data_IF_986493479046
#
_entry.id   IF_986493479046
#
_cell.length_a   1.000
_cell.length_b   1.000
_cell.length_c   1.000
_cell.angle_alpha   90.00
_cell.angle_beta   90.00
_cell.angle_gamma   90.00
#
_symmetry.space_group_name_H-M   'P 1'
#
loop_
_entity.id
_entity.type
_entity.pdbx_description
1 polymer ?
#
# COMPACT_ATOMS: atom_id res chain seq x y z
N UNK A 1 -10.38 2.79 -2.37
CA UNK A 1 -10.94 1.37 -3.21
C UNK A 1 -12.65 1.90 -3.46
N UNK A 2 -12.74 1.77 -4.45
CA UNK A 2 -14.48 2.41 -4.80
C UNK A 2 -15.18 1.32 -5.20
N UNK A 3 -16.13 0.55 -3.65
CA UNK A 3 -16.96 -0.93 -3.76
C UNK A 3 -17.97 -0.69 -5.26
N UNK A 4 -18.08 0.31 -5.92
CA UNK A 4 -18.67 0.57 -6.96
C UNK A 4 -17.91 0.13 -8.36
N UNK A 5 -16.91 -0.19 -8.12
CA UNK A 5 -16.42 -0.89 -10.10
C UNK A 5 -15.14 -2.00 -9.97
N UNK A 6 -15.51 -2.79 -8.86
CA UNK A 6 -14.91 -3.90 -8.90
C UNK A 6 -14.34 -4.07 -7.88
N UNK A 7 -13.28 -5.45 -7.71
CA UNK A 7 -12.80 -5.93 -6.82
C UNK A 7 -11.34 -5.14 -6.32
N UNK A 8 -11.33 -5.38 -5.15
CA UNK A 8 -9.89 -4.54 -4.20
C UNK A 8 -9.02 -4.51 -5.36
N UNK A 9 -8.24 -5.63 -5.68
CA UNK A 9 -7.02 -6.11 -6.57
C UNK A 9 -7.11 -5.22 -8.10
N UNK A 10 -8.03 -4.90 -8.60
CA UNK A 10 -7.84 -3.96 -9.67
C UNK A 10 -8.56 -2.58 -9.48
N UNK A 11 -8.45 -2.16 -8.16
CA UNK A 11 -9.13 -0.90 -8.34
C UNK A 11 -8.69 -0.12 -6.78
N UNK A 12 -8.23 -0.74 -6.11
CA UNK A 12 -7.35 -0.46 -4.64
C UNK A 12 -5.60 -0.67 -4.97
N UNK A 13 -5.19 0.22 -3.78
CA UNK A 13 -3.98 0.03 -3.90
C UNK A 13 -3.90 -0.61 -2.53
N UNK A 14 -2.98 -1.69 -2.59
CA UNK A 14 -2.81 -2.86 -1.59
C UNK A 14 -1.51 -2.78 -0.94
N UNK A 15 -1.59 -3.14 0.66
CA UNK A 15 -0.57 -2.87 1.34
C UNK A 15 0.23 -4.81 1.52
N UNK A 16 1.08 -5.34 0.95
CA UNK A 16 1.24 -6.85 1.03
C UNK A 16 1.06 -6.54 2.53
N UNK A 17 0.74 -8.21 3.45
CA UNK A 17 0.77 -8.81 4.14
C UNK A 17 1.19 -10.27 3.73
N UNK A 18 1.98 -10.88 2.99
CA UNK A 18 2.35 -11.92 2.48
C UNK A 18 3.66 -12.11 3.14
N UNK A 19 4.28 -13.50 3.60
CA UNK A 19 4.90 -14.37 4.21
C UNK A 19 5.96 -14.90 3.23
N UNK A 20 5.52 -15.13 2.02
CA UNK A 20 6.49 -15.61 0.78
C UNK A 20 7.24 -14.57 0.56
N UNK A 21 8.63 -14.92 0.71
CA UNK A 21 9.92 -13.60 -0.14
C UNK A 21 10.45 -14.12 -0.95
N UNK A 22 10.58 -13.07 -1.90
CA UNK A 22 12.03 -13.26 -2.85
C UNK A 22 11.05 -11.97 -4.02
N UNK A 23 10.28 -11.65 -4.31
CA UNK A 23 9.48 -10.75 -5.38
C UNK A 23 9.50 -9.08 -5.19
N UNK A 24 10.19 -8.77 -3.69
CA UNK A 24 10.13 -7.80 -2.94
C UNK A 24 8.73 -6.66 -3.84
N UNK A 25 8.30 -6.88 -4.52
CA UNK A 25 6.76 -6.49 -4.83
C UNK A 25 5.76 -7.06 -4.51
N UNK A 26 5.82 -8.34 -3.68
CA UNK A 26 4.87 -8.67 -2.89
C UNK A 26 5.26 -9.12 -1.37
N UNK A 27 6.17 -8.72 -0.74
CA UNK A 27 6.88 -8.44 -0.22
C UNK A 27 6.23 -8.39 1.23
N UNK A 28 6.10 -8.89 2.57
CA UNK A 28 5.47 -7.73 3.27
C UNK A 28 5.81 -6.33 3.81
N UNK A 29 4.72 -5.32 3.81
CA UNK A 29 5.04 -4.16 3.61
C UNK A 29 5.11 -3.19 2.27
N UNK A 30 5.15 -4.27 1.32
CA UNK A 30 5.27 -3.83 -0.50
C UNK A 30 4.39 -2.84 -0.72
N UNK A 31 3.97 -1.93 -1.67
CA UNK A 31 2.87 -1.48 -2.18
C UNK A 31 2.74 -2.85 -3.39
N UNK A 32 1.74 -3.35 -3.06
CA UNK A 32 1.61 -4.89 -3.97
C UNK A 32 1.61 -4.56 -5.35
N UNK A 33 2.70 -5.05 -6.60
CA UNK A 33 3.11 -4.59 -7.52
C UNK A 33 3.36 -2.85 -7.83
N UNK A 34 3.15 -2.42 -7.19
CA UNK A 34 3.68 -1.01 -7.46
C UNK A 34 5.17 -0.58 -6.93
N UNK A 35 4.99 -0.28 -5.39
CA UNK A 35 6.60 -0.37 -5.12
C UNK A 35 7.10 -1.58 -3.75
N UNK A 36 8.48 -2.14 -4.37
CA UNK A 36 8.92 -3.19 -3.68
C UNK A 36 9.33 -2.59 -2.07
N UNK A 37 8.80 -3.92 -1.53
CA UNK A 37 9.52 -3.41 -0.14
C UNK A 37 11.51 -3.17 -0.21
N UNK A 38 11.77 -2.27 0.63
CA UNK A 38 13.04 -2.19 0.39
C UNK A 38 14.20 -3.35 1.18
N UNK A 39 13.76 -3.93 2.35
CA UNK A 39 14.07 -5.34 2.80
C UNK A 39 12.62 -5.76 3.82
N UNK A 40 13.43 -6.68 4.53
CA UNK A 40 12.33 -7.95 5.47
C UNK A 40 12.83 -6.85 6.55
N UNK A 41 11.54 -6.92 7.11
CA UNK A 41 11.71 -6.77 8.67
C UNK A 41 10.66 -7.27 9.49
N UNK A 42 9.75 -8.65 8.57
CA UNK A 42 8.97 -9.41 9.51
C UNK A 42 9.44 -10.20 10.11
N UNK A 43 9.02 -10.60 11.83
CA UNK A 43 9.15 -11.82 12.77
C UNK A 43 9.33 -12.83 12.24
N UNK A 44 9.59 -13.62 12.61
CA UNK A 44 9.05 -14.93 12.29
C UNK A 44 7.73 -15.59 13.00
N UNK A 45 7.20 -16.18 11.78
CA UNK A 45 5.75 -17.18 12.04
C UNK A 45 5.66 -17.61 13.20
N UNK A 46 4.77 -17.07 14.15
CA UNK A 46 3.60 -17.29 15.42
C UNK A 46 4.12 -15.65 16.29
N UNK A 47 4.84 -15.10 15.54
CA UNK A 47 5.18 -13.12 16.35
C UNK A 47 4.28 -12.45 15.91
N UNK A 48 3.74 -11.62 16.78
CA UNK A 48 2.97 -10.03 16.35
C UNK A 48 4.06 -9.11 15.44
N UNK A 49 3.29 -8.78 14.01
CA UNK A 49 3.99 -7.98 13.43
C UNK A 49 3.60 -6.45 13.80
N UNK A 50 4.33 -5.50 13.80
CA UNK A 50 3.37 -4.21 14.17
C UNK A 50 3.50 -3.02 12.71
N UNK A 51 2.44 -3.15 12.05
CA UNK A 51 2.21 -2.46 10.81
C UNK A 51 1.77 -0.81 10.75
N UNK A 52 2.06 0.42 10.60
CA UNK A 52 1.78 1.60 10.14
C UNK A 52 1.60 1.63 8.66
N UNK A 53 0.64 2.51 8.51
CA UNK A 53 0.58 2.78 7.03
C UNK A 53 -0.25 4.42 7.31
N UNK A 54 0.70 5.08 6.42
CA UNK A 54 0.40 6.25 6.55
C UNK A 54 -0.01 7.06 5.03
N UNK A 55 -1.11 7.67 5.01
CA UNK A 55 -1.71 8.33 3.34
C UNK A 55 -1.93 10.24 4.01
N UNK A 56 -0.77 10.82 3.64
CA UNK A 56 -0.82 12.31 3.80
C UNK A 56 -0.79 12.81 2.15
N UNK A 57 -1.81 13.34 1.72
CA UNK A 57 -1.49 14.00 0.43
C UNK A 57 -1.55 13.04 -0.45
N UNK A 58 -0.39 12.75 -1.60
CA UNK A 58 0.13 12.21 -2.67
C UNK A 58 0.72 11.03 -1.93
N UNK A 59 0.93 11.27 -0.35
CA UNK A 59 1.95 10.07 -0.01
C UNK A 59 1.25 9.57 0.71
N UNK A 60 1.88 8.17 0.41
CA UNK A 60 1.67 6.40 1.06
C UNK A 60 3.10 5.76 1.79
N UNK A 61 3.24 6.05 3.01
CA UNK A 61 4.68 5.17 3.23
C UNK A 61 3.97 3.71 4.04
N UNK A 62 5.21 3.30 4.38
CA UNK A 62 4.27 1.76 5.12
C UNK A 62 5.56 1.66 5.81
N UNK A 63 5.10 1.51 7.25
CA UNK A 63 6.65 1.03 8.54
C UNK A 63 6.29 -0.43 8.93
N UNK A 64 7.13 -1.30 8.74
CA UNK A 64 6.65 -2.55 9.18
C UNK A 64 7.89 -2.70 10.64
N UNK A 65 7.25 -3.03 11.36
CA UNK A 65 8.23 -3.46 12.95
C UNK A 65 9.51 -1.81 12.96
N UNK A 66 8.89 -0.86 12.68
CA UNK A 66 9.66 0.20 12.91
C UNK A 66 10.50 1.15 11.65
N UNK A 67 10.62 0.28 10.68
CA UNK A 67 11.71 -0.01 9.35
C UNK A 67 10.36 0.74 8.54
N UNK A 68 10.77 1.90 8.21
CA UNK A 68 10.03 2.45 6.95
C UNK A 68 10.44 1.21 5.38
N UNK A 69 9.96 0.54 4.81
CA UNK A 69 9.21 -0.81 4.01
C UNK A 69 9.50 0.17 2.68
N UNK A 70 8.29 1.10 2.13
CA UNK A 70 8.03 1.31 0.94
C UNK A 70 7.10 2.94 1.13
N UNK A 71 7.32 3.45 -0.14
CA UNK A 71 6.78 4.53 0.00
C UNK A 71 6.62 5.53 -1.64
N UNK A 72 5.28 6.08 -1.35
CA UNK A 72 4.92 6.22 -3.10
C UNK A 72 4.53 7.98 -2.74
N UNK A 73 5.05 8.45 -3.95
CA UNK A 73 3.99 10.02 -4.10
C UNK A 73 3.44 9.96 -5.08
N UNK A 74 1.62 9.42 -5.08
CA UNK A 74 1.01 9.36 -6.56
C UNK A 74 1.11 10.51 -7.15
N UNK A 75 1.47 11.71 -6.79
CA UNK A 75 1.37 13.06 -7.82
C UNK A 75 2.69 12.08 -9.28
N UNK A 76 3.48 11.41 -9.05
CA UNK A 76 4.51 11.07 -10.02
C UNK A 76 4.03 9.99 -10.91
N UNK A 77 2.67 9.50 -10.65
CA UNK A 77 2.52 8.24 -11.14
C UNK A 77 1.27 8.80 -11.99
N UNK A 78 1.63 9.62 -13.30
CA UNK A 78 0.52 10.54 -13.99
C UNK A 78 0.50 9.80 -15.54
N UNK A 79 0.98 8.54 -15.71
CA UNK A 79 1.25 8.14 -17.13
C UNK A 79 0.69 6.89 -16.32
N UNK A 80 -0.69 6.09 -17.66
CA UNK A 80 -1.30 4.98 -17.56
C UNK A 80 -0.50 3.26 -17.14
N UNK A 81 -0.80 2.93 -16.67
CA UNK A 81 -0.43 1.47 -16.64
C UNK A 81 1.95 1.39 -16.27
N UNK A 82 2.63 2.88 -16.29
CA UNK A 82 3.48 2.91 -15.54
C UNK A 82 4.01 3.77 -14.58
N UNK A 83 4.98 3.01 -13.86
CA UNK A 83 5.54 3.94 -12.91
C UNK A 83 6.43 5.19 -13.42
N UNK A 84 6.75 5.87 -12.59
CA UNK A 84 7.65 6.93 -12.44
C UNK A 84 8.45 6.72 -13.66
N UNK A 85 9.45 5.61 -13.74
CA UNK A 85 11.02 4.93 -14.48
C UNK A 85 10.61 4.43 -15.74
N UNK A 86 8.78 4.35 -16.28
CA UNK A 86 8.46 4.01 -17.50
C UNK A 86 8.50 2.36 -17.39
N UNK A 87 8.43 1.82 -16.28
CA UNK A 87 8.16 0.34 -16.34
C UNK A 87 6.72 0.12 -16.33
N UNK A 88 6.59 -1.04 -16.69
CA UNK A 88 4.67 -1.27 -15.90
C UNK A 88 4.27 -1.64 -15.39
N UNK A 89 3.01 -1.11 -14.83
CA UNK A 89 2.09 -2.20 -13.47
C UNK A 89 1.27 -2.46 -13.89
N UNK A 90 0.63 -3.12 -12.66
CA UNK A 90 -0.62 -4.27 -12.82
C UNK A 90 -1.79 -3.46 -13.29
N UNK A 91 -1.94 -2.23 -12.87
CA UNK A 91 -3.27 -1.40 -13.70
C UNK A 91 -2.94 -1.04 -15.16
N UNK A 92 -2.91 -1.54 -15.90
CA UNK A 92 -2.78 -1.36 -17.10
C UNK A 92 -2.98 0.15 -17.99
N UNK A 93 -4.25 0.11 -17.43
CA UNK A 93 -5.36 1.42 -18.51
C UNK A 93 -5.56 2.67 -17.38
N UNK A 94 -4.58 2.26 -16.24
CA UNK A 94 -5.14 3.27 -14.76
C UNK A 94 -3.82 4.11 -14.43
N UNK A 95 -4.06 5.80 -14.84
CA UNK A 95 -3.00 6.41 -13.99
C UNK A 95 -3.17 6.53 -12.59
N UNK A 96 -2.36 5.66 -11.41
CA UNK A 96 -2.48 5.94 -10.65
C UNK A 96 -2.71 7.13 -9.69
N UNK A 97 -2.21 8.08 -10.40
CA UNK A 97 -2.03 9.43 -9.46
C UNK A 97 -3.01 10.11 -10.08
N UNK A 98 -4.29 9.49 -10.38
CA UNK A 98 -5.25 9.93 -10.64
C UNK A 98 -6.44 8.91 -9.84
N UNK A 99 -6.21 8.50 -9.26
CA UNK A 99 -7.48 7.40 -8.46
C UNK A 99 -7.95 8.43 -7.74
N UNK A 100 -8.96 8.37 -6.78
CA UNK A 100 -9.62 9.06 -5.77
C UNK A 100 -9.05 8.97 -4.55
N UNK A 101 -8.62 10.57 -4.28
CA UNK A 101 -7.90 10.64 -3.34
C UNK A 101 -9.17 10.16 -1.82
N UNK A 102 -10.18 9.71 -1.80
CA UNK A 102 -10.96 9.14 -0.88
C UNK A 102 -11.86 7.22 -1.04
N UNK A 103 -11.83 6.97 -0.14
CA UNK A 103 -12.29 5.57 -0.18
C UNK A 103 -12.43 4.96 1.02
N UNK A 104 -12.68 3.30 0.47
CA UNK A 104 -12.78 2.81 1.26
C UNK A 104 -11.46 2.25 2.21
N UNK A 105 -11.08 1.58 3.06
CA UNK A 105 -10.29 0.83 3.74
C UNK A 105 -10.34 -0.81 4.15
N UNK A 106 -9.94 -1.89 3.78
CA UNK A 106 -10.58 -3.32 4.00
C UNK A 106 -8.84 -3.96 4.33
N UNK A 107 -9.62 -5.25 5.14
CA UNK A 107 -8.46 -6.47 4.70
C UNK A 107 -9.22 -7.18 3.81
N UNK A 108 -8.05 -8.28 3.09
CA UNK A 108 -8.00 -8.39 1.93
C UNK A 108 -8.28 -9.88 2.46
N UNK A 109 -8.98 -11.09 1.89
CA UNK A 109 -8.91 -12.55 2.66
C UNK A 109 -8.08 -13.06 1.18
N UNK A 110 -7.28 -13.74 1.31
CA UNK A 110 -6.26 -14.37 0.17
C UNK A 110 -6.37 -16.30 0.81
N UNK A 111 -7.22 -16.64 1.36
CA UNK A 111 -7.59 -18.43 1.83
C UNK A 111 -6.41 -18.68 2.55
N UNK A 112 -5.62 -17.98 3.28
CA UNK A 112 -4.59 -18.52 4.32
C UNK A 112 -5.02 -17.82 5.68
N UNK A 113 -4.58 -18.07 6.83
CA UNK A 113 -5.06 -17.87 8.17
C UNK A 113 -4.42 -16.89 8.18
N UNK A 114 -4.97 -15.77 8.50
CA UNK A 114 -4.40 -14.08 9.12
C UNK A 114 -5.04 -13.70 9.93
N UNK A 115 -4.02 -13.20 10.99
CA UNK A 115 -4.97 -12.14 12.51
C UNK A 115 -4.55 -11.19 12.57
N UNK A 116 -5.44 -10.24 13.01
CA UNK A 116 -5.20 -8.63 13.00
C UNK A 116 -6.08 -8.21 14.41
N UNK A 117 -5.03 -7.69 15.15
CA UNK A 117 -5.38 -7.04 16.18
C UNK A 117 -4.91 -5.55 16.58
N UNK A 118 -5.89 -5.10 17.55
CA UNK A 118 -5.44 -3.25 17.87
C UNK A 118 -5.61 -2.31 16.59
N UNK A 119 -6.10 -2.92 15.44
CA UNK A 119 -6.35 -2.01 14.51
C UNK A 119 -7.32 -0.75 14.92
N UNK A 120 -6.49 0.72 14.31
CA UNK A 120 -6.08 2.12 14.98
C UNK A 120 -6.45 2.42 13.60
N UNK A 121 -7.82 3.60 13.40
CA UNK A 121 -7.55 4.68 12.48
C UNK A 121 -7.45 6.21 13.15
N UNK A 122 -6.09 6.89 12.72
CA UNK A 122 -6.35 8.34 13.25
C UNK A 122 -6.17 9.00 12.03
N UNK A 123 -7.17 10.20 11.96
CA UNK A 123 -7.47 11.17 10.84
C UNK A 123 -6.77 12.16 11.42
N UNK A 124 -5.45 12.40 10.08
CA UNK A 124 -4.44 13.57 10.49
C UNK A 124 -5.23 14.54 10.18
N UNK A 125 -4.95 15.76 10.89
CA UNK A 125 -5.12 17.62 10.38
C UNK A 125 -4.50 17.45 9.40
N UNK A 126 -5.69 18.31 8.37
CA UNK A 126 -5.28 18.79 7.16
C UNK A 126 -3.70 19.70 7.74
N UNK A 127 -2.78 19.17 6.42
CA UNK A 127 -2.10 20.83 6.35
C UNK A 127 -1.97 22.02 6.35
N UNK A 128 -1.72 22.46 7.10
CA UNK A 128 -1.85 24.08 7.40
C UNK A 128 -1.49 23.90 5.92
N UNK A 129 -2.70 25.08 5.11
CA UNK A 129 -1.76 26.16 4.30
C UNK A 129 -0.64 27.27 4.86
N UNK A 130 0.29 27.25 4.25
CA UNK A 130 1.27 28.14 4.94
C UNK A 130 0.26 29.80 5.26
N UNK A 131 0.47 30.80 6.06
CA UNK A 131 -0.32 31.86 5.90
C UNK A 131 0.11 33.06 5.10
#
# INVERSE_FOLDING_TARGET
>A
MDRRKGVAVDTGIEVALDDTTGSGMHDPGALHDLVAARTNTQKPVGEWNHMTITVSGPKISVVLNGTELSTINLDEWSTPGKRPDGSEHKFSNVAIGKLPRHGYFGFQDHGSDCWFKNIKLKELAPAHAAP
#
